data_IF_280619336946
#
_entry.id   IF_280619336946
#
_cell.length_a   1.000
_cell.length_b   1.000
_cell.length_c   1.000
_cell.angle_alpha   90.00
_cell.angle_beta   90.00
_cell.angle_gamma   90.00
#
_symmetry.space_group_name_H-M   'P 1'
#
loop_
_entity.id
_entity.type
_entity.pdbx_description
1 polymer ?
#
# COMPACT_ATOMS: atom_id res chain seq x y z
N UNK A 1 -29.96 -22.18 39.01
CA UNK A 1 -28.59 -21.83 39.06
C UNK A 1 -27.71 -22.22 38.04
N UNK A 2 -28.34 -22.82 36.57
CA UNK A 2 -27.74 -22.71 35.02
C UNK A 2 -27.82 -21.61 34.66
N UNK A 3 -29.06 -20.38 34.38
CA UNK A 3 -28.96 -19.73 33.72
C UNK A 3 -27.05 -18.38 33.78
N UNK A 4 -26.91 -18.44 35.23
CA UNK A 4 -26.12 -17.23 35.81
C UNK A 4 -24.37 -17.92 35.15
N UNK A 5 -24.08 -19.02 34.80
CA UNK A 5 -22.80 -19.54 34.01
C UNK A 5 -22.92 -19.17 32.70
N UNK A 6 -24.02 -19.31 32.15
CA UNK A 6 -24.47 -19.33 30.56
C UNK A 6 -24.07 -17.89 30.40
N UNK A 7 -24.35 -16.97 31.17
CA UNK A 7 -24.13 -15.33 31.44
C UNK A 7 -22.54 -15.08 31.48
N UNK A 8 -21.98 -15.96 32.26
CA UNK A 8 -20.46 -15.58 32.97
C UNK A 8 -19.80 -16.13 31.54
N UNK A 9 -19.97 -16.86 30.76
CA UNK A 9 -19.31 -17.61 29.50
C UNK A 9 -19.58 -16.74 28.09
N UNK A 10 -20.26 -16.35 28.29
CA UNK A 10 -20.53 -15.15 27.05
C UNK A 10 -20.41 -14.18 27.71
N UNK A 11 -20.16 -13.37 28.77
CA UNK A 11 -19.04 -12.40 28.78
C UNK A 11 -17.61 -12.56 28.64
N UNK A 12 -17.52 -14.00 29.16
CA UNK A 12 -15.58 -14.08 28.74
C UNK A 12 -15.36 -14.12 27.61
N UNK A 13 -15.83 -14.55 26.78
CA UNK A 13 -16.10 -15.32 25.20
C UNK A 13 -16.36 -13.30 24.41
N UNK A 14 -16.71 -13.13 24.65
CA UNK A 14 -16.89 -11.67 24.60
C UNK A 14 -15.87 -10.68 24.54
N UNK A 15 -14.72 -10.38 25.79
CA UNK A 15 -13.97 -9.75 26.23
C UNK A 15 -12.69 -10.66 25.63
N UNK A 16 -12.43 -12.05 25.18
CA UNK A 16 -11.67 -12.66 24.40
C UNK A 16 -11.50 -11.93 23.12
N UNK A 17 -12.75 -11.61 22.40
CA UNK A 17 -13.05 -11.27 21.39
C UNK A 17 -12.87 -9.95 21.29
N UNK A 18 -12.89 -8.75 21.90
CA UNK A 18 -12.46 -7.16 22.06
C UNK A 18 -10.71 -7.36 22.25
N UNK A 19 -10.44 -8.09 22.75
CA UNK A 19 -8.75 -8.14 22.75
C UNK A 19 -8.45 -7.98 21.49
N UNK A 20 -9.06 -9.30 20.59
CA UNK A 20 -8.36 -9.53 19.30
C UNK A 20 -8.33 -8.17 17.80
N UNK A 21 -9.19 -7.91 18.20
CA UNK A 21 -9.48 -6.47 17.37
C UNK A 21 -8.43 -5.35 17.64
N UNK A 22 -7.59 -5.50 18.90
CA UNK A 22 -6.49 -4.26 19.29
C UNK A 22 -5.13 -4.81 18.68
N UNK A 23 -5.16 -6.28 18.17
CA UNK A 23 -3.67 -6.44 17.31
C UNK A 23 -3.30 -6.21 16.11
N UNK A 24 -4.66 -5.65 15.46
CA UNK A 24 -4.31 -5.06 13.75
C UNK A 24 -3.86 -3.21 13.82
N UNK A 25 -5.09 -3.00 14.32
CA UNK A 25 -5.02 -1.31 14.87
C UNK A 25 -3.15 -1.22 15.64
N UNK A 26 -2.91 -2.48 16.16
CA UNK A 26 -1.25 -1.93 17.10
C UNK A 26 0.00 -1.23 15.94
N UNK A 27 -0.55 -2.64 15.18
CA UNK A 27 0.42 -2.67 13.99
C UNK A 27 0.32 -1.17 12.78
N UNK A 28 -1.02 -1.01 12.57
CA UNK A 28 -1.39 0.50 11.77
C UNK A 28 -1.00 1.20 12.51
N UNK A 29 -1.22 1.66 13.83
CA UNK A 29 -0.35 2.53 15.00
C UNK A 29 1.11 2.42 14.66
N UNK A 30 1.50 1.56 15.00
CA UNK A 30 3.47 1.24 14.62
C UNK A 30 3.95 1.96 13.35
N UNK A 31 2.90 1.48 12.40
CA UNK A 31 3.28 2.35 11.24
C UNK A 31 3.34 3.73 10.85
N UNK A 32 2.16 4.70 11.39
CA UNK A 32 2.04 5.83 11.63
C UNK A 32 3.47 5.98 12.77
N UNK A 33 3.39 5.48 13.32
CA UNK A 33 4.57 6.20 14.47
C UNK A 33 5.59 6.54 13.69
N UNK A 34 6.37 4.97 13.20
CA UNK A 34 7.69 5.03 12.21
C UNK A 34 7.54 6.24 10.93
N UNK A 35 6.31 6.32 10.58
CA UNK A 35 6.22 6.95 9.34
C UNK A 35 6.44 8.74 10.13
N UNK A 36 6.01 9.04 11.08
CA UNK A 36 6.14 10.28 11.84
C UNK A 36 7.41 10.23 11.94
N UNK A 37 7.68 9.18 12.83
CA UNK A 37 9.48 9.32 12.86
C UNK A 37 10.29 9.70 12.08
N UNK A 38 10.14 9.21 10.66
CA UNK A 38 10.83 9.36 9.56
C UNK A 38 10.55 10.73 9.14
N UNK A 39 9.50 11.54 9.21
CA UNK A 39 9.22 13.03 9.33
C UNK A 39 10.10 13.77 9.66
N UNK A 40 10.27 13.25 11.50
CA UNK A 40 11.06 13.99 12.51
C UNK A 40 12.29 13.92 12.17
N UNK A 41 12.73 12.98 11.53
CA UNK A 41 14.22 12.63 11.54
C UNK A 41 14.45 13.56 9.91
N UNK A 42 13.79 13.50 9.08
CA UNK A 42 13.96 14.49 7.82
C UNK A 42 14.01 15.72 8.00
N UNK A 43 13.02 16.37 9.14
CA UNK A 43 13.96 18.03 9.77
C UNK A 43 15.17 18.06 10.85
N UNK A 44 15.72 16.94 11.02
CA UNK A 44 16.76 17.05 11.92
C UNK A 44 18.08 16.42 10.96
N UNK A 45 17.95 16.49 9.42
CA UNK A 45 18.58 16.50 8.45
C UNK A 45 19.28 14.61 8.45
N UNK A 46 18.53 13.94 9.17
CA UNK A 46 19.08 12.31 8.90
C UNK A 46 18.02 11.57 8.29
N UNK A 47 18.28 11.70 6.86
CA UNK A 47 17.44 11.11 6.32
C UNK A 47 17.43 9.78 5.92
N UNK A 48 18.68 8.95 6.43
CA UNK A 48 18.84 7.41 6.12
C UNK A 48 17.88 7.14 6.85
N UNK A 49 18.07 7.24 8.30
CA UNK A 49 16.87 7.16 8.85
C UNK A 49 15.44 7.07 8.90
N UNK A 50 15.46 8.47 8.49
CA UNK A 50 14.25 8.92 7.49
C UNK A 50 13.69 7.81 6.68
N UNK A 51 14.25 7.34 5.45
CA UNK A 51 13.95 6.25 4.88
C UNK A 51 13.93 4.76 5.25
N UNK A 52 14.58 4.61 6.14
CA UNK A 52 14.97 3.18 7.25
C UNK A 52 13.14 3.28 7.24
N UNK A 53 12.75 4.36 8.16
CA UNK A 53 11.11 4.75 8.96
C UNK A 53 9.94 4.26 8.03
N UNK A 54 10.19 4.99 6.66
CA UNK A 54 9.28 4.59 5.78
C UNK A 54 9.05 3.43 4.91
N UNK A 55 10.18 2.41 5.18
CA UNK A 55 10.32 0.78 4.79
C UNK A 55 9.64 0.11 6.14
N UNK A 56 10.23 0.69 7.26
CA UNK A 56 9.69 0.08 8.57
C UNK A 56 7.86 0.22 8.58
N UNK A 57 7.41 1.58 8.21
CA UNK A 57 6.35 1.57 8.18
C UNK A 57 5.40 0.66 6.96
N UNK A 58 6.06 0.66 5.76
CA UNK A 58 5.45 -0.52 4.96
C UNK A 58 5.94 -1.73 5.16
N UNK A 59 6.62 -2.03 6.09
CA UNK A 59 6.75 -3.72 6.33
C UNK A 59 5.35 -3.87 8.01
N UNK A 60 5.19 -2.46 8.71
CA UNK A 60 4.47 -2.95 9.96
C UNK A 60 2.76 -3.11 9.06
N UNK A 61 2.69 -1.91 8.18
CA UNK A 61 1.41 -1.98 7.17
C UNK A 61 0.85 -3.55 6.60
N UNK A 62 2.00 -4.21 5.96
CA UNK A 62 1.71 -5.43 5.19
C UNK A 62 1.35 -6.42 6.60
N UNK A 63 1.86 -6.26 7.92
CA UNK A 63 1.79 -7.40 8.79
C UNK A 63 0.34 -7.22 9.52
N UNK A 64 -0.19 -5.34 9.45
CA UNK A 64 -1.39 -5.42 10.10
C UNK A 64 -2.82 -6.32 8.96
N UNK A 65 -2.70 -5.60 7.59
CA UNK A 65 -3.69 -6.08 7.24
C UNK A 65 -4.02 -8.30 6.90
N UNK A 66 -2.32 -8.33 7.07
CA UNK A 66 -2.29 -10.15 7.14
C UNK A 66 -2.96 -10.57 8.41
N UNK A 67 -2.78 -9.47 9.80
CA UNK A 67 -2.84 -10.40 11.22
C UNK A 67 -4.24 -10.07 11.19
N UNK A 68 -4.92 -9.01 10.54
CA UNK A 68 -6.71 -8.84 10.58
C UNK A 68 -7.34 -9.90 10.22
N UNK A 69 -6.56 -10.45 8.83
CA UNK A 69 -7.21 -11.90 7.65
C UNK A 69 -7.12 -12.53 8.97
N UNK A 70 -5.90 -13.32 9.17
CA UNK A 70 -5.45 -14.14 9.99
C UNK A 70 -6.93 -14.67 11.27
N UNK A 71 -7.06 -13.13 11.99
CA UNK A 71 -7.93 -13.58 12.97
C UNK A 71 -8.70 -12.82 13.12
N UNK A 72 -9.45 -12.89 11.95
CA UNK A 72 -10.88 -12.63 11.18
C UNK A 72 -11.49 -11.63 12.17
N UNK A 73 -10.66 -10.41 12.04
CA UNK A 73 -10.81 -9.28 13.19
C UNK A 73 -10.87 -7.87 12.47
N UNK A 74 -11.63 -8.34 10.78
CA UNK A 74 -11.82 -7.17 9.80
C UNK A 74 -13.11 -6.41 10.79
N UNK A 75 -12.10 -5.16 10.83
CA UNK A 75 -14.01 -4.29 10.63
C UNK A 75 -13.67 -2.32 10.42
N UNK A 76 -14.71 -1.96 10.33
CA UNK A 76 -14.85 -1.44 9.17
C UNK A 76 -14.45 0.27 9.87
N UNK A 77 -14.00 0.56 10.95
CA UNK A 77 -13.42 1.67 11.49
C UNK A 77 -11.58 0.87 11.51
N UNK A 78 -11.31 -0.31 11.68
CA UNK A 78 -9.72 -0.76 10.92
C UNK A 78 -9.46 -0.12 9.83
N UNK A 79 -10.22 -0.59 8.92
CA UNK A 79 -9.98 -0.16 6.95
C UNK A 79 -9.99 1.44 6.64
N UNK A 80 -11.09 2.04 7.45
CA UNK A 80 -10.75 3.72 8.08
C UNK A 80 -9.91 3.84 8.39
N UNK A 81 -9.21 3.65 9.59
CA UNK A 81 -8.20 3.69 10.20
C UNK A 81 -7.04 3.56 9.03
N UNK A 82 -6.75 2.27 8.62
CA UNK A 82 -5.80 2.22 8.36
C UNK A 82 -5.48 2.76 6.71
N UNK A 83 -6.54 3.21 6.08
CA UNK A 83 -6.51 4.77 4.98
C UNK A 83 -5.98 5.44 5.13
N UNK A 84 -6.08 5.98 6.57
CA UNK A 84 -6.10 7.44 6.84
C UNK A 84 -4.03 7.12 7.22
N UNK A 85 -3.73 6.38 8.21
CA UNK A 85 -2.13 5.93 8.14
C UNK A 85 -1.44 6.06 7.09
N UNK A 86 -1.72 4.86 5.93
CA UNK A 86 -1.70 4.70 4.62
C UNK A 86 -1.61 5.62 4.08
N UNK A 87 -2.29 7.03 4.06
CA UNK A 87 -2.00 8.30 3.30
C UNK A 87 -0.78 9.05 4.22
N UNK A 88 -1.04 8.97 4.90
CA UNK A 88 0.21 9.70 5.99
C UNK A 88 1.40 8.73 6.00
N UNK A 89 1.43 7.91 6.31
CA UNK A 89 2.92 6.58 5.94
C UNK A 89 3.67 6.98 4.39
N UNK A 90 2.77 6.96 3.39
CA UNK A 90 3.12 6.51 1.78
C UNK A 90 2.83 7.32 1.11
N UNK A 91 2.31 8.98 1.45
CA UNK A 91 1.73 10.09 1.18
C UNK A 91 2.39 10.94 1.25
N UNK A 92 2.20 11.43 3.02
CA UNK A 92 2.70 12.49 3.14
C UNK A 92 4.42 12.27 4.14
N UNK A 93 4.77 11.30 3.94
CA UNK A 93 6.07 11.11 5.01
C UNK A 93 6.95 11.21 3.83
N UNK A 94 6.64 10.50 2.33
CA UNK A 94 7.57 10.28 1.30
C UNK A 94 7.94 11.55 1.13
N UNK A 95 7.12 12.48 0.91
CA UNK A 95 6.57 13.85 0.33
C UNK A 95 7.29 14.95 1.09
N UNK A 96 7.36 14.79 2.07
CA UNK A 96 7.90 15.52 3.05
C UNK A 96 9.10 15.19 3.18
N UNK A 97 9.67 14.15 3.25
CA UNK A 97 11.15 13.75 3.59
C UNK A 97 11.86 13.91 2.33
N UNK A 98 11.44 14.18 1.23
CA UNK A 98 11.94 14.30 -0.25
C UNK A 98 12.21 16.22 -0.22
N UNK A 99 10.95 16.90 0.41
CA UNK A 99 11.05 17.92 0.28
C UNK A 99 12.05 18.34 1.17
N UNK A 100 12.08 18.40 2.48
CA UNK A 100 13.31 18.70 3.30
C UNK A 100 14.98 18.42 3.08
N UNK A 101 14.77 17.23 1.92
CA UNK A 101 15.98 16.66 1.92
C UNK A 101 16.84 17.57 0.43
N UNK A 102 15.90 17.63 -0.22
CA UNK A 102 16.67 18.77 -1.48
C UNK A 102 14.96 19.52 -2.46
N UNK A 103 14.26 18.94 -2.05
CA UNK A 103 13.11 19.79 -3.31
C UNK A 103 13.31 21.28 -2.39
N UNK A 104 12.83 21.78 -1.47
CA UNK A 104 13.08 22.71 -1.23
C UNK A 104 13.65 24.05 -2.11
N UNK A 105 14.98 23.31 -2.00
CA UNK A 105 15.84 24.23 -3.01
C UNK A 105 15.35 24.90 -4.30
N UNK A 106 14.30 24.18 -4.53
CA UNK A 106 13.40 24.21 -6.08
C UNK A 106 12.88 24.96 -5.93
N UNK A 107 12.02 25.75 -4.82
CA UNK A 107 11.13 27.06 -4.38
C UNK A 107 9.80 26.30 -4.80
N UNK A 108 9.00 27.35 -6.07
CA UNK A 108 7.26 26.72 -5.88
C UNK A 108 7.54 25.01 -6.47
N UNK A 109 8.58 24.69 -7.68
CA UNK A 109 7.84 23.81 -8.15
C UNK A 109 8.84 22.35 -6.89
N UNK A 110 9.24 22.69 -6.07
CA UNK A 110 9.71 21.32 -4.85
C UNK A 110 8.37 21.26 -3.98
N UNK A 111 7.83 22.06 -3.64
CA UNK A 111 7.13 21.48 -2.68
C UNK A 111 5.28 21.84 -3.61
N UNK A 112 5.40 21.64 -4.79
CA UNK A 112 4.17 21.96 -5.39
C UNK A 112 4.37 20.02 -6.38
N UNK A 113 5.55 19.94 -6.41
CA UNK A 113 5.84 18.24 -6.49
C UNK A 113 5.32 17.62 -5.45
N UNK A 114 5.79 17.36 -4.06
CA UNK A 114 5.54 17.00 -3.05
C UNK A 114 4.42 16.64 -2.63
N UNK A 115 3.88 18.16 -3.22
CA UNK A 115 1.89 17.97 -2.95
C UNK A 115 1.45 17.03 -3.97
N UNK A 116 1.99 17.35 -5.15
CA UNK A 116 1.02 16.43 -6.57
C UNK A 116 1.36 14.93 -5.64
N UNK A 117 2.45 14.37 -4.98
CA UNK A 117 2.29 13.00 -4.82
C UNK A 117 1.46 12.43 -3.95
N UNK A 118 1.43 13.51 -2.57
CA UNK A 118 0.61 13.38 -2.06
C UNK A 118 -0.93 13.24 -2.23
N UNK A 119 -1.33 14.23 -2.99
CA UNK A 119 -2.81 14.68 -3.40
C UNK A 119 -3.20 13.43 -4.40
N UNK A 120 -2.05 12.77 -5.12
CA UNK A 120 -2.43 11.52 -5.93
C UNK A 120 -2.50 10.12 -4.90
N UNK A 121 -1.70 10.31 -4.11
CA UNK A 121 -1.65 8.74 -3.06
C UNK A 121 -3.55 8.90 -2.32
N UNK A 122 -3.62 10.38 -1.72
CA UNK A 122 -5.07 10.18 -1.39
C UNK A 122 -6.40 10.07 -2.46
N UNK A 123 -5.86 10.22 -3.56
CA UNK A 123 -6.98 10.41 -4.65
C UNK A 123 -6.86 8.66 -5.57
N UNK A 124 -5.79 7.98 -5.05
CA UNK A 124 -5.80 6.58 -5.19
C UNK A 124 -6.26 5.72 -3.94
N UNK A 125 -6.17 6.20 -2.59
CA UNK A 125 -6.71 5.66 -1.36
C UNK A 125 -8.20 5.78 -1.34
N UNK A 126 -8.60 7.01 -1.51
CA UNK A 126 -9.73 7.49 -2.26
C UNK A 126 -10.83 6.23 -2.96
N UNK A 127 -10.40 6.10 -4.16
CA UNK A 127 -10.86 5.84 -5.31
C UNK A 127 -10.71 3.82 -5.35
N UNK A 128 -10.17 3.74 -4.26
CA UNK A 128 -9.66 2.12 -3.78
C UNK A 128 -11.05 2.10 -2.76
N UNK A 129 -10.83 2.68 -1.99
CA UNK A 129 -12.32 2.26 -0.79
C UNK A 129 -13.69 2.52 -1.58
N UNK A 130 -13.66 3.33 -2.67
CA UNK A 130 -14.99 3.45 -3.35
C UNK A 130 -15.04 2.41 -4.14
N UNK A 131 -14.31 1.70 -5.01
CA UNK A 131 -14.38 0.76 -5.59
C UNK A 131 -14.79 -0.67 -4.95
N UNK A 132 -15.96 -1.27 -4.39
CA UNK A 132 -16.19 -2.38 -3.76
C UNK A 132 -15.77 -3.63 -5.63
N UNK A 133 -14.78 -3.62 -5.54
CA UNK A 133 -14.60 -4.87 -6.60
C UNK A 133 -14.28 -5.92 -6.10
N UNK A 134 -15.47 -6.75 -6.08
CA UNK A 134 -15.51 -8.48 -5.62
C UNK A 134 -14.42 -8.76 -6.99
N UNK A 135 -13.48 -9.89 -6.94
CA UNK A 135 -13.32 -11.15 -7.97
C UNK A 135 -12.07 -9.90 -8.99
N UNK A 136 -11.51 -8.89 -9.08
CA UNK A 136 -10.71 -8.29 -10.10
C UNK A 136 -8.90 -8.85 -9.13
N UNK A 137 -8.50 -9.49 -10.03
CA UNK A 137 -6.71 -10.38 -9.72
C UNK A 137 -6.24 -8.98 -10.12
N UNK A 138 -6.12 -8.49 -10.45
CA UNK A 138 -5.47 -7.31 -10.94
C UNK A 138 -5.81 -5.60 -10.22
N UNK A 139 -4.99 -5.09 -9.91
CA UNK A 139 -4.41 -3.85 -9.20
C UNK A 139 -4.26 -2.72 -10.39
N UNK A 140 -5.33 -1.72 -10.55
CA UNK A 140 -5.37 -0.65 -11.36
C UNK A 140 -3.99 0.82 -10.50
N UNK A 141 -3.21 0.77 -11.60
CA UNK A 141 -2.09 2.15 -10.86
C UNK A 141 -0.78 1.09 -9.68
N UNK A 142 0.14 1.89 -9.90
CA UNK A 142 1.15 1.83 -8.42
C UNK A 142 0.54 1.83 -7.26
N UNK A 143 0.72 0.45 -6.19
CA UNK A 143 0.22 0.55 -4.98
C UNK A 143 1.49 1.54 -3.95
N UNK A 144 0.61 2.57 -3.33
CA UNK A 144 1.02 3.22 -2.52
C UNK A 144 2.10 2.81 -2.16
N UNK A 145 2.64 2.45 -1.19
CA UNK A 145 3.22 1.34 -0.24
C UNK A 145 4.31 1.14 -1.27
N UNK A 146 4.68 0.53 -2.32
CA UNK A 146 5.54 0.40 -3.53
C UNK A 146 6.19 1.46 -3.95
N UNK A 147 5.26 2.96 -3.94
CA UNK A 147 5.74 3.89 -4.75
C UNK A 147 6.67 4.73 -3.28
N UNK A 148 6.03 4.69 -2.04
CA UNK A 148 6.82 4.96 -1.01
C UNK A 148 8.17 4.20 -0.45
N UNK A 149 7.56 2.95 -0.88
CA UNK A 149 9.21 1.95 -0.53
C UNK A 149 10.30 3.05 -1.79
N UNK A 150 10.41 2.65 -3.10
CA UNK A 150 10.66 3.10 -3.56
C UNK A 150 11.72 4.54 -3.92
N UNK A 151 10.71 5.39 -3.21
CA UNK A 151 11.65 7.12 -2.79
C UNK A 151 12.36 6.36 -1.77
N UNK A 152 12.17 5.83 -0.63
CA UNK A 152 12.92 5.83 0.60
C UNK A 152 13.88 5.23 0.09
N UNK A 153 13.83 3.90 -0.68
CA UNK A 153 15.12 3.03 -0.59
C UNK A 153 15.96 3.75 -1.80
N UNK A 154 15.48 4.49 -2.97
CA UNK A 154 16.26 5.53 -3.85
C UNK A 154 16.90 6.57 -2.79
N UNK A 155 16.30 7.05 -1.52
CA UNK A 155 16.88 8.01 -1.00
C UNK A 155 18.19 7.67 -0.03
N UNK A 156 17.71 6.31 0.60
CA UNK A 156 19.11 5.40 1.65
C UNK A 156 19.72 5.27 0.67
N UNK A 157 19.79 4.85 -0.94
CA UNK A 157 21.31 4.62 -1.95
C UNK A 157 21.53 5.97 -1.93
N UNK A 158 21.60 6.72 -1.96
CA UNK A 158 21.97 8.20 -2.17
C UNK A 158 22.39 8.70 -1.29
N UNK A 159 22.10 8.75 -0.16
CA UNK A 159 22.88 9.17 1.48
C UNK A 159 23.70 8.29 1.36
N UNK A 160 23.99 6.54 1.52
CA UNK A 160 24.77 5.53 2.00
C UNK A 160 26.12 6.10 1.04
N UNK A 161 25.77 6.17 -0.01
CA UNK A 161 26.82 6.59 -1.75
C UNK A 161 27.33 8.15 -2.11
N UNK A 162 26.62 8.68 -0.90
CA UNK A 162 26.97 10.59 -0.72
C UNK A 162 27.00 10.92 -2.19
N UNK A 163 25.78 10.44 -3.13
CA UNK A 163 25.48 11.04 -4.50
C UNK A 163 24.71 12.18 -4.30
N UNK A 164 25.54 13.50 -3.39
CA UNK A 164 24.93 14.77 -3.63
C UNK A 164 25.51 15.90 -4.63
N UNK A 165 23.91 15.97 -5.09
CA UNK A 165 24.19 16.88 -5.83
C UNK A 165 22.68 17.91 -7.09
N UNK A 166 23.18 18.43 -7.40
CA UNK A 166 21.88 19.33 -8.14
C UNK A 166 21.02 18.53 -9.69
N UNK A 167 21.75 17.09 -9.70
CA UNK A 167 21.18 16.17 -10.85
C UNK A 167 20.67 15.16 -10.18
N UNK A 168 21.13 14.83 -8.46
CA UNK A 168 20.47 13.99 -7.76
C UNK A 168 18.97 14.63 -7.42
N UNK A 169 18.52 15.80 -6.71
CA UNK A 169 17.60 16.13 -6.71
C UNK A 169 16.72 16.30 -7.70
N UNK A 170 17.36 16.88 -9.59
CA UNK A 170 16.39 17.33 -10.30
C UNK A 170 15.98 15.23 -10.51
N UNK A 171 16.15 14.62 -10.65
CA UNK A 171 16.28 13.06 -10.60
C UNK A 171 15.18 12.62 -9.85
N UNK A 172 14.92 12.70 -8.60
CA UNK A 172 14.14 12.84 -7.63
C UNK A 172 13.22 13.49 -7.74
N UNK A 173 12.98 14.90 -7.94
CA UNK A 173 11.79 15.33 -8.62
C UNK A 173 11.22 14.45 -9.71
N UNK A 174 11.78 14.74 -11.30
CA UNK A 174 11.14 14.01 -11.75
C UNK A 174 10.39 12.41 -11.43
N UNK A 175 11.21 11.70 -10.77
CA UNK A 175 10.98 10.19 -10.12
C UNK A 175 9.74 10.37 -9.72
N UNK A 176 9.67 11.41 -8.59
CA UNK A 176 7.98 12.07 -8.08
C UNK A 176 7.07 12.22 -8.89
N UNK A 177 7.18 12.91 -9.37
CA UNK A 177 6.12 13.08 -10.68
C UNK A 177 6.13 12.02 -11.46
N UNK A 178 6.57 10.84 -11.83
CA UNK A 178 6.58 10.13 -12.78
C UNK A 178 5.60 8.89 -11.76
N UNK A 179 6.21 8.99 -10.50
CA UNK A 179 5.37 7.63 -9.61
C UNK A 179 4.11 8.53 -9.17
N UNK A 180 3.57 9.23 -9.15
CA UNK A 180 2.18 10.40 -9.07
C UNK A 180 1.47 9.96 -10.22
N UNK A 181 1.84 10.05 -11.61
CA UNK A 181 1.40 9.43 -12.68
C UNK A 181 0.69 8.17 -12.55
N UNK A 182 1.96 7.40 -12.37
CA UNK A 182 1.99 6.22 -12.05
C UNK A 182 0.94 5.69 -11.38
N UNK A 183 0.74 6.09 -10.09
CA UNK A 183 -0.43 5.74 -8.94
C UNK A 183 -1.90 5.83 -9.51
N UNK A 184 -1.76 7.52 -10.51
CA UNK A 184 -3.10 7.57 -10.54
C UNK A 184 -3.57 6.62 -12.36
N UNK A 185 -2.55 6.37 -12.70
CA UNK A 185 -2.78 5.51 -14.34
C UNK A 185 -3.74 4.23 -14.44
N UNK A 186 -4.04 3.63 -15.17
CA UNK A 186 -4.51 2.56 -15.67
C UNK A 186 -3.93 1.34 -15.48
N UNK A 187 -2.35 1.19 -15.36
CA UNK A 187 -1.55 0.06 -15.05
C UNK A 187 -1.94 -1.02 -14.59
N UNK A 188 -1.93 -2.26 -15.11
CA UNK A 188 -2.27 -3.22 -14.41
C UNK A 188 -0.91 -4.02 -13.78
N UNK A 189 -0.91 -3.69 -12.32
CA UNK A 189 0.16 -4.39 -12.18
C UNK A 189 -0.24 -6.24 -11.33
N UNK A 190 0.37 -7.15 -11.45
CA UNK A 190 0.28 -8.23 -11.07
C UNK A 190 -0.42 -8.05 -9.20
N UNK A 191 -1.10 -9.10 -9.14
CA UNK A 191 -1.24 -9.27 -7.34
C UNK A 191 -0.34 -10.51 -7.00
N UNK A 192 0.58 -10.27 -6.31
CA UNK A 192 1.30 -11.60 -5.43
C UNK A 192 0.11 -12.59 -5.02
N UNK A 193 -1.20 -12.04 -5.12
CA UNK A 193 -1.99 -13.12 -4.21
C UNK A 193 -2.30 -14.28 -4.34
N UNK A 194 -1.92 -14.73 -5.91
CA UNK A 194 -1.73 -16.19 -6.44
C UNK A 194 -0.43 -17.02 -6.15
N UNK A 195 0.65 -16.71 -5.56
CA UNK A 195 1.27 -17.30 -4.80
C UNK A 195 0.52 -17.81 -3.63
N UNK A 196 0.31 -19.47 -3.98
CA UNK A 196 -0.52 -20.23 -3.12
C UNK A 196 0.39 -21.20 -2.22
N UNK A 197 0.83 -20.30 -1.28
CA UNK A 197 1.91 -20.39 -0.25
C UNK A 197 1.41 -22.34 0.70
N UNK A 198 0.06 -22.02 0.37
CA UNK A 198 -0.84 -23.24 0.84
C UNK A 198 -0.27 -24.26 0.38
N UNK A 199 0.17 -24.70 -0.67
CA UNK A 199 0.33 -26.03 -1.80
C UNK A 199 1.29 -25.73 -1.72
N UNK A 200 2.91 -26.94 -0.97
CA UNK A 200 3.97 -26.74 -1.44
C UNK A 200 4.92 -25.84 -1.79
N UNK A 201 5.01 -25.04 -1.13
CA UNK A 201 6.43 -24.22 -1.91
C UNK A 201 7.69 -24.52 -2.74
N UNK A 202 7.87 -24.59 -3.76
CA UNK A 202 8.71 -24.98 -5.14
C UNK A 202 9.96 -24.56 -4.01
N UNK A 203 11.35 -25.58 -4.32
CA UNK A 203 12.20 -25.82 -3.47
C UNK A 203 13.07 -24.46 -4.49
N UNK A 204 12.91 -24.25 -5.66
CA UNK A 204 13.35 -22.96 -6.25
C UNK A 204 13.08 -21.63 -5.36
N UNK A 205 11.66 -21.76 -5.22
CA UNK A 205 10.93 -20.42 -4.42
C UNK A 205 11.98 -20.09 -3.27
N UNK A 206 12.16 -20.79 -2.48
CA UNK A 206 12.77 -20.97 -1.07
C UNK A 206 14.04 -20.65 -1.39
N UNK A 207 14.93 -21.18 -2.44
CA UNK A 207 16.73 -20.93 -2.78
C UNK A 207 16.73 -19.75 -3.40
N UNK A 208 15.49 -18.68 -4.32
CA UNK A 208 15.43 -17.58 -4.66
C UNK A 208 15.38 -17.03 -3.20
N UNK A 209 14.23 -17.27 -2.18
CA UNK A 209 14.33 -16.32 -1.00
C UNK A 209 15.14 -16.13 -0.13
N UNK A 210 16.61 -17.07 -0.23
CA UNK A 210 17.78 -17.36 0.54
C UNK A 210 18.22 -16.22 -0.05
N UNK A 211 18.55 -16.98 -1.70
CA UNK A 211 19.44 -15.92 -1.82
C UNK A 211 19.11 -13.99 -2.15
N UNK A 212 17.87 -14.06 -2.07
CA UNK A 212 17.64 -12.57 -2.09
C UNK A 212 18.11 -11.84 -0.66
N UNK A 213 17.41 -13.16 0.85
CA UNK A 213 18.11 -12.18 2.17
C UNK A 213 19.39 -12.42 1.98
N UNK A 214 20.46 -13.00 1.25
CA UNK A 214 21.52 -12.63 1.11
C UNK A 214 22.21 -11.68 0.31
N UNK A 215 21.56 -11.12 -0.52
CA UNK A 215 21.55 -10.06 -1.12
C UNK A 215 21.57 -8.70 -0.81
N UNK A 216 20.07 -8.67 0.53
CA UNK A 216 19.85 -7.60 1.02
C UNK A 216 21.30 -7.07 2.25
N UNK A 217 21.37 -8.44 2.48
CA UNK A 217 22.25 -8.85 3.95
C UNK A 217 23.67 -7.84 3.45
N UNK A 218 24.00 -7.99 1.96
CA UNK A 218 25.09 -7.77 1.45
C UNK A 218 25.39 -5.78 1.41
N UNK A 219 24.29 -5.41 0.76
CA UNK A 219 24.02 -4.15 0.00
C UNK A 219 22.18 -3.73 0.12
N UNK A 220 21.83 -3.51 1.02
CA UNK A 220 20.28 -3.61 1.32
C UNK A 220 19.76 -2.18 0.75
N UNK A 221 20.81 -1.29 0.73
CA UNK A 221 19.79 0.14 -0.22
C UNK A 221 19.56 0.02 -1.42
N UNK A 222 21.07 -0.74 -2.09
CA UNK A 222 20.87 -0.70 -3.66
C UNK A 222 19.80 -2.32 -4.05
N UNK A 223 20.27 -3.55 -3.32
CA UNK A 223 19.36 -4.51 -3.64
C UNK A 223 17.94 -3.73 -3.30
N UNK A 224 16.78 -3.44 -2.37
CA UNK A 224 15.89 -3.17 -2.16
C UNK A 224 15.35 -1.73 -3.46
N UNK A 225 16.57 -1.25 -3.33
CA UNK A 225 16.15 0.08 -4.73
C UNK A 225 15.97 -1.26 -6.12
N UNK A 226 17.04 -1.99 -6.14
CA UNK A 226 16.43 -2.71 -7.83
C UNK A 226 14.98 -3.34 -7.56
N UNK A 227 14.88 -3.84 -6.23
CA UNK A 227 13.61 -4.88 -6.39
C UNK A 227 12.21 -3.75 -6.60
N UNK A 228 12.65 -2.39 -5.93
CA UNK A 228 11.05 -1.67 -5.84
C UNK A 228 11.20 -1.03 -7.11
N UNK A 229 12.11 -0.74 -7.45
CA UNK A 229 12.18 -0.01 -8.74
C UNK A 229 11.20 -1.37 -10.35
N UNK A 230 12.00 -2.50 -10.25
CA UNK A 230 12.08 -3.60 -10.71
C UNK A 230 10.21 -4.04 -10.92
N UNK A 231 9.82 -3.83 -9.69
CA UNK A 231 8.33 -3.65 -9.30
C UNK A 231 7.64 -2.56 -9.99
N UNK A 232 7.80 -1.36 -9.67
CA UNK A 232 7.26 -0.22 -10.32
C UNK A 232 7.33 -0.18 -11.67
N UNK A 233 8.37 -1.00 -12.62
CA UNK A 233 8.47 -0.69 -13.92
C UNK A 233 7.63 -1.91 -14.17
N UNK A 234 7.31 -2.87 -13.82
CA UNK A 234 6.68 -4.30 -14.41
C UNK A 234 5.73 -3.21 -14.98
N UNK A 235 4.58 -2.54 -14.10
CA UNK A 235 3.23 -2.07 -14.28
C UNK A 235 3.44 -1.69 -16.10
N UNK A 236 4.73 -0.60 -16.39
CA UNK A 236 4.62 -0.04 -17.96
C UNK A 236 5.15 -0.86 -18.76
N UNK A 237 6.33 -1.70 -18.08
CA UNK A 237 6.43 -3.09 -19.09
C UNK A 237 5.23 -3.95 -19.84
N UNK A 238 4.81 -4.29 -19.35
CA UNK A 238 3.31 -5.42 -19.39
C UNK A 238 2.50 -4.43 -20.08
N UNK A 239 2.42 -3.01 -19.63
CA UNK A 239 1.24 -2.30 -20.67
C UNK A 239 1.70 -2.19 -22.13
N UNK A 240 3.11 -1.99 -22.21
CA UNK A 240 3.31 -1.76 -23.87
C UNK A 240 3.63 -3.34 -24.22
N UNK A 241 4.56 -4.14 -24.16
CA UNK A 241 4.59 -5.45 -24.54
C UNK A 241 3.66 -6.36 -23.84
N UNK A 242 2.92 -6.69 -22.98
CA UNK A 242 1.87 -7.54 -22.75
C UNK A 242 0.86 -7.40 -23.80
N UNK A 243 0.36 -8.53 -23.87
CA UNK A 243 -1.13 -9.39 -24.45
C UNK A 243 -1.83 -8.51 -23.81
N UNK A 244 -2.60 -8.04 -24.59
CA UNK A 244 -4.14 -7.26 -23.44
C UNK A 244 -4.66 -8.50 -22.66
N UNK A 245 -5.01 -8.22 -21.50
CA UNK A 245 -5.99 -9.71 -21.13
C UNK A 245 -7.18 -10.01 -22.07
N UNK A 246 -7.57 -10.82 -22.45
CA UNK A 246 -8.69 -11.26 -22.69
C UNK A 246 -9.79 -10.53 -22.29
N UNK A 247 -10.53 -10.19 -23.24
CA UNK A 247 -12.01 -9.60 -23.09
C UNK A 247 -13.19 -10.61 -21.63
N UNK A 248 -12.79 -11.80 -22.00
CA UNK A 248 -13.03 -12.81 -21.01
C UNK A 248 -13.35 -12.23 -19.23
N UNK A 249 -12.57 -11.74 -19.11
CA UNK A 249 -11.63 -11.38 -17.85
C UNK A 249 -11.99 -9.45 -17.61
N UNK A 250 -13.13 -9.33 -18.64
CA UNK A 250 -13.65 -7.63 -18.53
C UNK A 250 -15.26 -7.81 -18.37
N UNK A 251 -15.85 -8.95 -18.72
CA UNK A 251 -17.39 -9.29 -18.61
C UNK A 251 -18.66 -9.52 -17.72
N UNK A 252 -17.80 -9.25 -16.45
CA UNK A 252 -18.02 -9.02 -15.31
C UNK A 252 -18.71 -7.73 -15.06
N UNK A 253 -18.34 -6.59 -15.22
CA UNK A 253 -18.73 -5.00 -14.74
C UNK A 253 -19.97 -4.72 -15.75
N UNK A 254 -20.50 -5.20 -17.00
CA UNK A 254 -21.48 -4.89 -17.88
C UNK A 254 -22.61 -5.71 -17.43
N UNK A 255 -22.54 -7.35 -16.55
CA UNK A 255 -23.51 -8.02 -16.03
C UNK A 255 -24.24 -7.57 -14.79
N UNK A 256 -23.21 -6.47 -14.30
CA UNK A 256 -23.91 -6.69 -12.88
C UNK A 256 -24.65 -5.71 -12.54
N UNK A 257 -24.37 -4.54 -13.65
CA UNK A 257 -25.33 -2.91 -13.32
C UNK A 257 -26.53 -3.40 -13.97
N UNK A 258 -26.77 -4.66 -14.85
CA UNK A 258 -28.35 -4.81 -15.38
C UNK A 258 -29.18 -5.66 -14.36
N UNK A 259 -28.13 -6.26 -13.29
CA UNK A 259 -28.89 -6.94 -12.35
C UNK A 259 -29.28 -6.42 -11.09
N UNK A 260 -28.63 -5.39 -10.76
CA UNK A 260 -29.33 -4.48 -9.95
C UNK A 260 -30.38 -3.11 -10.17
N UNK A 261 -30.34 -3.12 -11.57
CA UNK A 261 -31.48 -2.43 -11.67
C UNK A 261 -32.75 -3.13 -12.63
N UNK A 262 -32.72 -4.29 -12.63
CA UNK A 262 -34.02 -5.16 -12.98
C UNK A 262 -34.29 -5.69 -11.50
N UNK A 263 -33.56 -5.53 -10.29
CA UNK A 263 -33.66 -6.09 -8.94
C UNK A 263 -34.83 -4.81 -8.24
N UNK A 264 -34.34 -3.76 -8.65
CA UNK A 264 -34.86 -2.77 -7.61
C UNK A 264 -36.43 -2.40 -8.76
N UNK A 265 -36.18 -2.46 -9.84
CA UNK A 265 -37.99 -2.35 -10.79
C UNK A 265 -38.88 -3.60 -10.36
N UNK A 266 -38.49 -4.74 -9.97
CA UNK A 266 -39.15 -5.53 -9.81
C UNK A 266 -39.47 -5.52 -7.75
N UNK A 267 -38.76 -4.85 -7.13
CA UNK A 267 -39.10 -4.94 -5.56
C UNK A 267 -40.13 -3.50 -5.59
N UNK A 268 -39.91 -2.39 -6.86
CA UNK A 268 -40.60 -1.79 -6.71
C UNK A 268 -42.44 -1.30 -7.18
N UNK A 269 -42.49 -2.63 -8.14
CA UNK A 269 -43.67 -2.76 -8.97
C UNK A 269 -44.52 -4.06 -8.17
N UNK A 270 -44.37 -4.90 -6.93
CA UNK A 270 -44.90 -5.41 -6.49
C UNK A 270 -45.38 -4.92 -5.18
N UNK A 271 -45.13 -3.10 -4.81
CA UNK A 271 -45.45 -2.81 -3.71
C UNK A 271 -47.03 -2.46 -3.97
N UNK A 272 -47.66 -2.11 -4.62
CA UNK A 272 -48.80 -1.75 -5.82
C UNK A 272 -50.22 -2.56 -5.62
N UNK A 273 -50.10 -3.69 -5.45
CA UNK A 273 -51.38 -4.27 -5.05
C UNK A 273 -51.62 -4.85 -3.61
N UNK A 274 -52.13 -4.13 -2.85
CA UNK A 274 -53.16 -4.62 -1.57
C UNK A 274 -53.91 -3.50 -1.04
#
# INVERSE_FOLDING_TARGET
MATGKRIHKLERADRGRKGIYILPNLFTTASLFAAFYGIVQATNGFYEHSAIAIIVAAVLDSLDGRVARMTNTVSDFGKEYDSLVDLVAFGLAPALVLYEWGLKDFGKLGWLTAFIYAATTALRLARFNTQHIKGNKYFRGLPCPAAAVLVATALWAVESYGLTGTWTVVTALLAMIALSAAMVSSFHYRSFKDLDLKNRVPFMTLLALVVVIVLISFDPPVVLLLLSAGFALSGPFFWIFGKKPESSDLADESDIEDEDEVTEIRTVGSGVEK
#
